data_IF_292782642612
#
_entry.id   IF_292782642612
#
_cell.length_a   1.000
_cell.length_b   1.000
_cell.length_c   1.000
_cell.angle_alpha   90.00
_cell.angle_beta   90.00
_cell.angle_gamma   90.00
#
_symmetry.space_group_name_H-M   'P 1'
#
loop_
_entity.id
_entity.type
_entity.pdbx_description
1 polymer ?
#
# COMPACT_ATOMS: atom_id res chain seq x y z
N UNK A 1 6.57 6.10 -28.55
CA UNK A 1 8.11 5.71 -27.84
C UNK A 1 8.16 4.85 -26.83
N UNK A 2 8.50 6.30 -25.68
CA UNK A 2 8.14 6.12 -24.13
C UNK A 2 7.67 5.00 -23.85
N UNK A 3 6.42 4.08 -23.74
CA UNK A 3 5.78 3.21 -23.23
C UNK A 3 5.84 2.07 -23.73
N UNK A 4 7.01 1.68 -25.15
CA UNK A 4 7.62 0.68 -24.74
C UNK A 4 9.15 0.43 -24.19
N UNK A 5 9.54 1.27 -24.25
CA UNK A 5 10.97 0.98 -23.42
C UNK A 5 10.51 0.75 -21.84
N UNK A 6 9.32 1.48 -21.50
CA UNK A 6 8.73 1.16 -20.13
C UNK A 6 8.58 0.16 -20.00
N UNK A 7 8.03 -0.67 -21.27
CA UNK A 7 7.44 -2.38 -20.81
C UNK A 7 8.51 -3.03 -21.27
N UNK A 8 9.68 -3.07 -21.73
CA UNK A 8 10.77 -3.35 -21.95
C UNK A 8 11.77 -3.51 -20.29
N UNK A 9 11.42 -2.29 -19.80
CA UNK A 9 11.71 -2.11 -18.37
C UNK A 9 11.73 -2.88 -17.68
N UNK A 10 10.50 -3.22 -17.24
CA UNK A 10 9.53 -3.69 -16.43
C UNK A 10 9.81 -5.54 -17.06
N UNK A 11 9.92 -5.58 -18.03
CA UNK A 11 10.34 -7.32 -18.41
C UNK A 11 11.59 -7.76 -17.97
N UNK A 12 12.56 -6.87 -18.17
CA UNK A 12 14.21 -7.04 -17.47
C UNK A 12 14.43 -7.15 -16.22
N UNK A 13 13.30 -6.02 -15.34
CA UNK A 13 13.32 -6.19 -13.91
C UNK A 13 12.71 -7.64 -13.63
N UNK A 14 11.13 -8.02 -14.00
CA UNK A 14 10.82 -9.44 -14.07
C UNK A 14 11.56 -10.46 -14.17
N UNK A 15 12.62 -10.47 -15.17
CA UNK A 15 13.34 -11.47 -15.30
C UNK A 15 14.61 -11.22 -14.09
N UNK A 16 14.87 -10.40 -13.71
CA UNK A 16 15.20 -10.02 -12.23
C UNK A 16 15.16 -11.08 -11.27
N UNK A 17 14.12 -10.31 -10.66
CA UNK A 17 13.05 -10.63 -9.81
C UNK A 17 12.70 -11.77 -9.59
N UNK A 18 11.88 -12.23 -10.49
CA UNK A 18 11.09 -13.84 -10.35
C UNK A 18 12.13 -14.63 -10.90
N UNK A 19 11.54 -16.16 -10.61
CA UNK A 19 11.93 -17.46 -10.99
C UNK A 19 10.89 -17.63 -12.39
N UNK A 20 9.79 -17.46 -12.48
CA UNK A 20 8.89 -17.99 -13.20
C UNK A 20 8.66 -16.68 -13.94
N UNK A 21 9.70 -15.55 -14.19
CA UNK A 21 9.74 -14.25 -15.32
C UNK A 21 8.94 -14.41 -16.42
N UNK A 22 8.72 -15.58 -17.11
CA UNK A 22 7.68 -15.70 -18.03
C UNK A 22 6.10 -15.48 -17.88
N UNK A 23 5.69 -15.62 -16.61
CA UNK A 23 4.49 -15.60 -16.29
C UNK A 23 3.93 -14.23 -16.10
N UNK A 24 4.91 -13.53 -15.65
CA UNK A 24 4.82 -11.74 -15.32
C UNK A 24 4.02 -11.35 -17.06
N UNK A 25 5.17 -11.08 -18.08
CA UNK A 25 4.47 -10.76 -19.81
C UNK A 25 3.05 -11.82 -19.78
N UNK A 26 2.75 -12.94 -19.43
CA UNK A 26 1.76 -13.49 -19.98
C UNK A 26 0.20 -12.46 -18.94
N UNK A 27 0.51 -12.31 -17.89
CA UNK A 27 -0.46 -11.64 -17.01
C UNK A 27 -0.88 -10.03 -17.87
N UNK A 28 0.75 -9.41 -17.56
CA UNK A 28 0.51 -7.91 -18.27
C UNK A 28 -0.30 -8.11 -19.04
N UNK A 29 -0.26 -8.93 -20.17
CA UNK A 29 -0.58 -8.54 -21.57
C UNK A 29 -2.29 -9.64 -21.33
N UNK A 30 -2.62 -10.31 -20.53
CA UNK A 30 -3.57 -10.78 -20.08
C UNK A 30 -3.87 -11.71 -20.92
N UNK A 31 -2.69 -12.30 -21.17
CA UNK A 31 -2.62 -13.78 -21.91
C UNK A 31 -3.59 -14.75 -21.39
N UNK A 32 -3.62 -15.04 -20.14
CA UNK A 32 -4.04 -16.13 -19.08
C UNK A 32 -5.85 -16.23 -18.71
N UNK A 33 -6.23 -16.92 -18.73
CA UNK A 33 -7.75 -16.90 -18.12
C UNK A 33 -7.96 -17.32 -17.01
N UNK A 34 -6.54 -17.77 -16.18
CA UNK A 34 -6.23 -18.55 -15.40
C UNK A 34 -7.06 -17.47 -14.02
N UNK A 35 -8.03 -16.94 -12.85
CA UNK A 35 -8.38 -16.61 -12.00
C UNK A 35 -7.31 -15.81 -11.39
N UNK A 36 -6.08 -16.77 -10.67
CA UNK A 36 -4.66 -16.61 -10.36
C UNK A 36 -3.79 -17.32 -10.61
N UNK A 37 -2.63 -16.45 -10.39
CA UNK A 37 -0.90 -16.74 -10.95
C UNK A 37 -0.43 -16.66 -9.70
N UNK A 38 0.83 -17.18 -9.68
CA UNK A 38 1.87 -17.36 -8.93
C UNK A 38 2.68 -16.86 -8.89
N UNK A 39 3.57 -15.76 -8.51
CA UNK A 39 4.82 -14.83 -8.70
C UNK A 39 5.77 -15.73 -7.61
N UNK A 40 7.00 -16.20 -8.17
CA UNK A 40 7.83 -16.80 -7.37
C UNK A 40 9.07 -15.51 -7.85
N UNK A 41 9.08 -15.40 -6.25
CA UNK A 41 10.27 -13.91 -6.12
C UNK A 41 12.05 -15.16 -5.60
N UNK A 42 12.98 -14.57 -6.56
CA UNK A 42 14.10 -15.30 -6.41
C UNK A 42 14.59 -15.11 -5.01
N UNK A 43 15.00 -16.39 -4.24
CA UNK A 43 15.17 -16.31 -2.63
C UNK A 43 14.05 -15.81 -1.72
N UNK A 44 13.15 -15.60 -2.56
CA UNK A 44 11.98 -14.93 -1.55
C UNK A 44 10.21 -15.79 -1.88
N UNK A 45 9.45 -15.30 -1.41
CA UNK A 45 7.89 -15.89 -0.93
C UNK A 45 7.31 -16.09 -2.53
N UNK A 46 6.53 -16.59 -2.58
CA UNK A 46 5.77 -17.37 -3.45
C UNK A 46 4.33 -15.78 -3.46
N UNK A 47 3.68 -15.11 -4.42
CA UNK A 47 2.77 -14.17 -4.39
C UNK A 47 1.63 -14.48 -5.30
N UNK A 48 0.66 -14.63 -4.47
CA UNK A 48 -0.55 -15.22 -5.27
C UNK A 48 -1.43 -13.52 -5.83
N UNK A 49 -2.05 -13.52 -7.41
CA UNK A 49 -1.72 -12.74 -8.11
C UNK A 49 -2.96 -12.85 -8.75
N UNK A 50 -4.33 -11.76 -8.56
CA UNK A 50 -5.46 -11.84 -9.59
C UNK A 50 -5.00 -11.60 -10.81
N UNK A 51 -5.42 -12.53 -12.04
CA UNK A 51 -5.37 -12.21 -13.37
C UNK A 51 -6.64 -12.01 -14.35
N UNK A 52 -8.07 -11.84 -13.36
CA UNK A 52 -9.09 -11.45 -14.02
C UNK A 52 -9.55 -9.64 -14.56
N UNK A 53 -10.27 -9.77 -15.45
CA UNK A 53 -10.82 -8.73 -15.95
C UNK A 53 -10.92 -7.41 -14.36
N UNK A 54 -10.61 -6.39 -14.65
CA UNK A 54 -10.38 -5.76 -13.55
C UNK A 54 -9.45 -5.89 -12.37
N UNK A 55 -8.83 -6.76 -12.80
CA UNK A 55 -7.48 -6.75 -11.54
C UNK A 55 -6.41 -5.60 -12.37
N UNK A 56 -6.03 -4.80 -11.08
CA UNK A 56 -4.79 -4.08 -11.29
C UNK A 56 -3.06 -4.92 -10.27
N UNK A 57 -3.72 -5.78 -9.49
CA UNK A 57 -2.58 -6.66 -8.99
C UNK A 57 -1.07 -6.91 -9.95
N UNK A 58 -1.20 -6.60 -10.81
CA UNK A 58 -0.12 -6.85 -12.25
C UNK A 58 0.80 -5.78 -12.03
N UNK A 59 0.19 -4.18 -11.73
CA UNK A 59 0.48 -2.86 -11.25
C UNK A 59 0.97 -2.60 -10.51
N UNK A 60 0.31 -2.91 -9.53
CA UNK A 60 0.31 -2.89 -7.90
C UNK A 60 2.01 -4.10 -7.75
N UNK A 61 1.81 -4.80 -8.28
CA UNK A 61 3.36 -5.42 -8.17
C UNK A 61 4.68 -4.81 -9.08
N UNK A 62 4.43 -4.71 -10.23
CA UNK A 62 5.15 -3.54 -10.50
C UNK A 62 5.84 -2.65 -9.53
N UNK A 63 4.94 -1.82 -9.61
CA UNK A 63 5.28 -0.27 -8.50
C UNK A 63 5.90 -1.12 -6.92
N UNK A 64 5.45 -2.30 -6.56
CA UNK A 64 6.15 -2.36 -5.01
C UNK A 64 7.57 -3.46 -5.67
N UNK A 65 7.68 -3.99 -6.12
CA UNK A 65 8.64 -5.29 -6.17
C UNK A 65 9.56 -4.71 -7.47
N UNK A 66 8.68 -3.95 -8.41
CA UNK A 66 9.81 -3.83 -9.78
C UNK A 66 10.76 -2.49 -8.92
N UNK A 67 9.81 -1.36 -8.93
CA UNK A 67 10.06 0.13 -8.91
C UNK A 67 10.12 0.11 -6.95
N UNK A 68 9.88 -0.28 -6.37
CA UNK A 68 10.34 -0.19 -4.97
C UNK A 68 9.80 1.60 -4.41
N UNK A 69 8.35 1.62 -5.20
CA UNK A 69 7.63 3.40 -4.84
C UNK A 69 7.72 3.31 -3.28
N UNK A 70 7.56 2.84 -2.53
CA UNK A 70 7.16 3.50 -1.13
C UNK A 70 9.11 3.34 -0.48
N UNK A 71 9.54 2.64 -0.74
CA UNK A 71 11.07 2.31 -0.02
C UNK A 71 12.15 3.06 -0.45
N UNK A 72 11.79 3.46 -1.94
CA UNK A 72 13.50 4.08 -2.38
C UNK A 72 13.59 4.99 -1.73
N UNK A 73 12.84 5.76 -1.01
CA UNK A 73 13.68 7.41 -0.73
C UNK A 73 13.93 6.98 0.74
N UNK A 74 14.01 6.10 1.65
CA UNK A 74 14.55 5.65 2.70
C UNK A 74 15.64 4.43 3.23
N UNK A 75 16.12 4.33 4.23
CA UNK A 75 16.63 3.86 4.95
C UNK A 75 16.39 3.48 6.01
N UNK A 76 15.78 2.47 6.21
CA UNK A 76 15.12 1.72 7.40
C UNK A 76 15.95 0.59 8.05
N UNK A 77 16.10 0.48 9.32
CA UNK A 77 16.43 -0.54 9.98
C UNK A 77 15.66 -1.68 9.88
N UNK A 78 16.80 -2.96 10.41
CA UNK A 78 15.88 -4.05 10.05
C UNK A 78 15.06 -4.66 11.18
N UNK A 79 14.76 -3.69 12.46
CA UNK A 79 13.91 -3.86 13.41
C UNK A 79 12.96 -2.87 13.26
N UNK A 80 12.74 -2.28 11.78
CA UNK A 80 11.24 -1.06 11.81
C UNK A 80 10.56 -1.63 12.00
N UNK A 81 9.60 -1.10 13.15
CA UNK A 81 8.09 -1.06 12.85
C UNK A 81 6.77 -0.01 11.50
N UNK A 82 6.51 -1.02 10.77
CA UNK A 82 5.65 -0.20 9.96
C UNK A 82 4.45 -0.82 10.08
N UNK A 83 3.65 1.05 9.34
CA UNK A 83 1.92 0.58 9.48
C UNK A 83 1.82 0.76 7.88
N UNK A 84 1.31 -0.09 7.32
CA UNK A 84 0.65 -0.10 6.01
C UNK A 84 -1.11 -0.04 6.39
N UNK A 85 -1.40 1.14 5.44
CA UNK A 85 -2.52 1.34 5.01
C UNK A 85 -3.55 0.96 3.95
N UNK A 86 -4.15 0.49 4.00
CA UNK A 86 -4.45 0.24 1.91
C UNK A 86 -3.68 -0.86 1.62
N UNK A 87 -3.26 -2.20 2.43
CA UNK A 87 -2.41 -3.06 2.26
C UNK A 87 -2.57 -3.80 1.20
N UNK A 88 -4.41 -3.68 0.80
CA UNK A 88 -4.32 -4.27 -0.36
C UNK A 88 -4.35 -5.91 -0.79
N UNK A 89 -3.68 -6.54 -1.31
CA UNK A 89 -3.53 -8.36 -1.30
C UNK A 89 -2.28 -8.60 -0.11
N UNK A 90 -1.54 -7.70 0.40
CA UNK A 90 -0.44 -7.64 0.93
C UNK A 90 0.75 -7.44 0.33
N UNK A 91 1.21 -6.98 -1.21
CA UNK A 91 2.27 -6.69 -1.55
C UNK A 91 3.51 -6.09 -0.94
N UNK A 92 2.70 -5.39 -0.37
CA UNK A 92 3.98 -4.03 0.13
C UNK A 92 4.35 -4.43 1.50
N UNK A 93 3.38 -4.76 2.40
CA UNK A 93 3.52 -5.79 3.47
C UNK A 93 4.62 -7.13 3.68
N UNK A 94 4.47 -7.28 2.61
CA UNK A 94 5.03 -9.18 2.43
C UNK A 94 6.14 -8.14 2.05
N UNK A 95 6.56 -7.21 1.17
CA UNK A 95 8.04 -7.05 1.05
C UNK A 95 8.64 -6.21 2.32
N UNK A 96 8.23 -5.42 2.92
CA UNK A 96 8.46 -4.47 4.26
C UNK A 96 9.03 -5.72 5.11
N UNK A 97 7.90 -6.66 5.35
CA UNK A 97 8.25 -8.06 6.52
C UNK A 97 9.63 -9.17 5.88
N UNK A 98 9.96 -8.59 5.12
CA UNK A 98 10.85 -9.54 4.51
C UNK A 98 12.38 -9.04 4.84
N UNK A 99 12.44 -7.22 4.16
CA UNK A 99 13.64 -6.32 4.57
C UNK A 99 14.24 -5.77 5.83
N UNK A 100 12.98 -6.11 6.83
CA UNK A 100 12.79 -5.57 8.06
C UNK A 100 12.20 -6.38 9.15
N UNK A 101 13.29 -8.20 8.64
CA UNK A 101 12.82 -9.16 9.40
C UNK A 101 13.07 -9.46 10.64
N UNK A 102 13.47 -8.36 11.85
CA UNK A 102 13.71 -8.23 13.49
C UNK A 102 12.41 -7.61 13.37
N UNK A 103 11.45 -6.45 12.76
CA UNK A 103 10.42 -5.48 12.74
C UNK A 103 9.05 -6.40 13.10
N UNK A 104 8.08 -5.63 12.67
CA UNK A 104 6.72 -5.38 12.67
C UNK A 104 5.97 -4.84 11.62
N UNK A 105 5.12 -5.41 11.39
CA UNK A 105 4.16 -5.11 9.83
C UNK A 105 3.05 -5.18 10.56
N UNK A 106 1.93 -3.70 10.80
CA UNK A 106 0.90 -3.99 10.99
C UNK A 106 0.31 -3.25 9.85
N UNK A 107 -0.74 -4.08 8.87
CA UNK A 107 -1.58 -4.51 7.88
C UNK A 107 -2.68 -4.32 7.80
N UNK A 108 -3.33 -3.11 7.13
CA UNK A 108 -4.69 -2.77 7.46
C UNK A 108 -5.60 -2.66 6.00
N UNK A 109 -6.39 -3.50 5.69
CA UNK A 109 -7.27 -3.90 4.56
C UNK A 109 -8.70 -3.76 4.74
N UNK A 110 -9.84 -2.87 4.27
CA UNK A 110 -11.01 -2.98 4.33
C UNK A 110 -11.74 -4.20 3.35
N UNK A 111 -11.54 -4.05 2.30
CA UNK A 111 -12.01 -5.21 1.79
C UNK A 111 -11.95 -6.44 1.89
N UNK A 112 -12.90 -7.20 2.27
CA UNK A 112 -12.80 -8.78 2.89
C UNK A 112 -12.15 -9.64 1.94
N UNK A 113 -12.67 -9.28 0.53
CA UNK A 113 -11.50 -10.34 -0.61
C UNK A 113 -10.17 -9.99 -0.68
N UNK A 114 -9.67 -8.74 -0.34
CA UNK A 114 -8.18 -8.61 -0.52
C UNK A 114 -7.69 -8.61 0.71
N UNK A 115 -8.37 -8.81 1.79
CA UNK A 115 -7.98 -9.54 3.18
C UNK A 115 -7.57 -10.85 3.07
N UNK A 116 -9.10 -11.46 2.53
CA UNK A 116 -8.48 -13.04 2.35
C UNK A 116 -7.45 -13.28 1.69
N UNK A 117 -6.97 -12.91 0.77
CA UNK A 117 -5.71 -13.08 -0.70
C UNK A 117 -4.52 -12.48 0.52
N UNK A 118 -4.60 -11.35 1.18
CA UNK A 118 -3.70 -11.08 1.81
C UNK A 118 -3.17 -11.83 3.06
N UNK A 119 -4.27 -12.67 3.79
CA UNK A 119 -4.16 -13.50 4.52
C UNK A 119 -3.32 -15.37 3.72
N UNK A 120 -3.90 -15.37 2.97
CA UNK A 120 -3.34 -16.41 2.05
C UNK A 120 -1.95 -16.27 1.74
N UNK A 121 -1.66 -15.20 0.95
CA UNK A 121 -0.49 -15.03 0.81
C UNK A 121 1.03 -15.07 2.25
N UNK A 122 0.48 -14.51 3.17
CA UNK A 122 1.08 -14.07 4.53
C UNK A 122 1.54 -15.96 4.98
N UNK A 123 -0.16 -16.87 4.91
CA UNK A 123 -0.05 -18.15 5.79
C UNK A 123 0.83 -19.08 4.72
N UNK A 124 0.90 -18.57 3.52
CA UNK A 124 1.64 -19.47 2.43
C UNK A 124 2.67 -19.25 2.45
N UNK A 125 3.03 -18.10 2.99
CA UNK A 125 4.91 -18.08 3.04
C UNK A 125 5.70 -18.20 4.50
N UNK A 126 4.35 -18.39 5.71
CA UNK A 126 4.92 -18.42 6.79
C UNK A 126 5.57 -17.66 7.55
N UNK A 127 5.15 -16.09 7.16
CA UNK A 127 5.44 -14.95 7.54
C UNK A 127 4.75 -14.52 8.80
N UNK A 128 4.94 -14.10 9.90
CA UNK A 128 4.78 -14.26 11.40
C UNK A 128 5.29 -12.68 11.63
N UNK A 129 5.45 -11.83 11.24
CA UNK A 129 5.64 -10.74 11.70
C UNK A 129 4.96 -9.55 10.89
N UNK A 130 4.38 -9.68 10.10
CA UNK A 130 2.80 -9.34 9.87
C UNK A 130 1.70 -9.09 10.75
N UNK A 131 0.66 -8.65 11.20
CA UNK A 131 -0.03 -8.53 11.75
C UNK A 131 -1.44 -7.80 10.88
N UNK A 132 -2.40 -8.68 10.17
CA UNK A 132 -3.09 -8.02 9.56
C UNK A 132 -4.73 -7.92 9.79
N UNK A 133 -5.63 -6.88 9.62
CA UNK A 133 -6.46 -6.40 10.54
C UNK A 133 -7.37 -6.29 8.77
N UNK A 134 -8.29 -6.41 9.33
CA UNK A 134 -9.83 -6.23 8.44
C UNK A 134 -10.29 -5.46 8.83
N UNK A 135 -9.37 -4.03 8.72
CA UNK A 135 -10.47 -2.63 8.42
C UNK A 135 -10.06 -1.78 8.11
N UNK A 136 -11.00 -0.44 7.79
CA UNK A 136 -10.71 0.34 6.63
C UNK A 136 -9.76 1.57 7.90
N UNK A 137 -9.12 2.51 7.52
CA UNK A 137 -8.48 3.70 8.21
C UNK A 137 -8.88 4.77 8.29
N UNK A 138 -9.71 5.41 8.74
CA UNK A 138 -10.59 6.58 8.89
C UNK A 138 -10.33 7.52 10.27
N UNK A 139 -11.08 8.77 10.67
CA UNK A 139 -11.20 9.58 11.36
C UNK A 139 -12.39 9.25 12.37
N UNK A 140 -12.57 7.98 12.50
CA UNK A 140 -13.75 7.63 13.36
C UNK A 140 -13.27 5.85 13.12
N UNK A 141 -14.06 5.55 14.63
CA UNK A 141 -13.69 4.11 14.82
C UNK A 141 -15.18 3.55 14.87
N UNK A 142 -16.10 3.73 13.48
CA UNK A 142 -17.50 3.42 13.25
C UNK A 142 -17.27 2.60 11.85
N UNK A 143 -18.45 2.02 11.77
CA UNK A 143 -18.90 1.68 10.43
C UNK A 143 -18.83 2.91 9.05
N UNK A 144 -18.30 2.30 8.32
CA UNK A 144 -17.84 3.66 7.54
C UNK A 144 -18.46 3.03 5.51
N UNK A 145 -19.10 2.97 5.01
CA UNK A 145 -19.19 3.15 3.47
C UNK A 145 -17.75 2.94 2.86
N UNK A 146 -17.50 1.40 1.84
CA UNK A 146 -16.47 1.51 0.74
C UNK A 146 -16.91 1.01 -0.03
N UNK A 147 -16.88 2.17 -0.98
CA UNK A 147 -17.86 1.81 -2.42
C UNK A 147 -16.51 1.06 -3.48
N UNK A 148 -17.53 0.47 -4.08
CA UNK A 148 -16.50 -0.71 -4.72
C UNK A 148 -16.36 -0.33 -6.20
N UNK A 149 -15.23 -0.29 -6.51
CA UNK A 149 -15.41 0.04 -7.90
C UNK A 149 -14.89 -1.59 -9.13
N UNK A 150 -16.33 -1.90 -9.55
CA UNK A 150 -16.18 -3.21 -10.38
C UNK A 150 -15.21 -3.60 -11.34
N UNK A 151 -14.60 -2.27 -11.87
CA UNK A 151 -13.84 -2.52 -13.27
C UNK A 151 -12.36 -2.25 -12.36
N UNK A 152 -12.25 -2.11 -11.48
CA UNK A 152 -10.73 -2.02 -10.46
C UNK A 152 -10.71 -2.55 -9.16
N UNK A 153 -10.30 -3.55 -8.33
CA UNK A 153 -10.15 -4.27 -7.50
C UNK A 153 -9.30 -3.75 -6.56
N UNK A 154 -8.34 -2.95 -6.65
CA UNK A 154 -7.68 -2.21 -5.87
C UNK A 154 -7.94 -0.15 -5.82
N UNK A 155 -9.27 -0.09 -6.36
CA UNK A 155 -9.81 1.63 -6.26
C UNK A 155 -10.92 1.24 -6.06
N UNK A 156 -10.71 1.06 -4.14
CA UNK A 156 -12.19 0.80 -3.50
C UNK A 156 -11.91 1.80 -2.56
N UNK A 157 -12.75 3.04 -2.73
CA UNK A 157 -12.49 4.30 -2.24
C UNK A 157 -14.10 4.72 -0.61
N UNK A 158 -13.41 5.22 -0.46
CA UNK A 158 -14.75 6.05 0.83
C UNK A 158 -15.05 7.20 -0.18
N UNK A 159 -14.71 7.62 -0.71
CA UNK A 159 -15.01 9.48 -1.37
C UNK A 159 -15.59 8.99 -2.20
N UNK A 160 -15.57 7.94 -3.70
CA UNK A 160 -15.93 8.05 -4.67
C UNK A 160 -16.88 6.74 -5.09
N UNK A 161 -18.50 7.80 -4.63
CA UNK A 161 -19.52 7.23 -4.40
C UNK A 161 -19.77 6.43 -6.12
N UNK A 162 -19.93 5.14 -5.82
CA UNK A 162 -20.53 4.35 -6.81
C UNK A 162 -21.61 3.59 -6.40
N UNK A 163 -22.69 3.02 -7.23
CA UNK A 163 -23.61 2.46 -7.17
C UNK A 163 -23.50 1.36 -5.98
N UNK A 164 -22.36 0.60 -5.80
CA UNK A 164 -22.43 -0.46 -4.92
C UNK A 164 -21.19 0.22 -4.10
N UNK A 165 -21.84 -0.24 -2.39
CA UNK A 165 -20.67 -0.15 -1.15
C UNK A 165 -21.15 -1.01 -0.60
N UNK A 166 -20.05 -1.54 0.19
CA UNK A 166 -19.91 -2.00 1.80
C UNK A 166 -19.73 -1.69 2.59
N UNK A 167 -20.39 -1.97 4.08
CA UNK A 167 -20.25 -1.03 5.32
C UNK A 167 -19.01 -2.20 6.01
N UNK A 168 -18.17 -1.24 6.26
CA UNK A 168 -16.55 -1.81 6.76
C UNK A 168 -16.60 -0.89 8.07
N UNK A 169 -15.83 -1.77 9.34
CA UNK A 169 -15.55 -1.48 10.35
C UNK A 169 -14.05 -0.56 10.26
N UNK A 170 -14.07 0.71 10.65
CA UNK A 170 -13.29 1.40 10.56
C UNK A 170 -12.34 1.92 12.39
N UNK A 171 -10.93 1.89 12.03
CA UNK A 171 -10.22 2.27 12.97
C UNK A 171 -9.48 3.62 12.63
N UNK A 172 -9.08 4.71 14.07
CA UNK A 172 -8.26 5.91 13.60
C UNK A 172 -6.82 5.43 14.08
N UNK A 173 -6.13 5.91 13.23
CA UNK A 173 -4.66 6.30 13.09
C UNK A 173 -4.15 5.89 15.23
N UNK A 174 -4.75 6.92 15.87
CA UNK A 174 -4.61 6.95 17.46
C UNK A 174 -4.88 5.41 17.77
N UNK A 175 -5.94 5.21 17.37
CA UNK A 175 -6.34 3.72 18.23
C UNK A 175 -5.25 2.69 17.57
N UNK A 176 -4.98 2.63 16.49
CA UNK A 176 -4.07 1.72 16.02
C UNK A 176 -2.54 1.35 16.96
N UNK A 177 -2.25 3.18 17.65
CA UNK A 177 -1.32 3.65 17.86
C UNK A 177 -1.39 2.76 19.46
N UNK A 178 -2.56 2.72 20.23
CA UNK A 178 -2.97 2.64 21.86
C UNK A 178 -3.14 0.57 21.52
N UNK A 179 -3.89 0.49 20.66
CA UNK A 179 -4.64 -1.16 20.78
C UNK A 179 -3.08 -1.95 20.99
N UNK A 180 -2.80 -1.78 20.03
CA UNK A 180 -0.49 -2.40 19.61
C UNK A 180 0.19 -2.08 20.13
N UNK A 181 0.34 -0.80 21.18
CA UNK A 181 0.88 -0.53 22.22
C UNK A 181 2.27 0.03 21.18
N UNK A 182 2.01 0.73 19.99
CA UNK A 182 2.91 0.93 19.23
C UNK A 182 3.72 2.30 19.73
N UNK A 183 4.57 2.03 20.28
CA UNK A 183 5.47 3.49 21.05
C UNK A 183 6.56 4.11 19.68
N UNK A 184 6.62 3.42 18.55
CA UNK A 184 7.46 4.12 17.59
C UNK A 184 6.60 3.35 15.82
N UNK A 185 6.87 4.33 15.48
CA UNK A 185 6.38 3.92 13.85
C UNK A 185 7.50 4.39 12.83
N UNK A 186 8.45 3.75 12.16
CA UNK A 186 9.47 3.66 11.88
C UNK A 186 9.16 4.52 10.20
N UNK A 187 7.96 4.05 9.35
CA UNK A 187 7.23 3.94 8.22
C UNK A 187 5.62 3.83 8.61
N UNK A 188 4.92 4.80 8.00
CA UNK A 188 3.70 5.04 7.68
C UNK A 188 3.41 4.86 6.05
N UNK A 189 2.74 3.86 5.87
CA UNK A 189 2.87 4.13 4.04
C UNK A 189 0.92 4.15 4.62
N UNK A 190 0.35 5.25 3.31
CA UNK A 190 -0.80 5.41 3.00
C UNK A 190 -1.23 5.33 1.63
N UNK A 191 -2.32 4.33 1.06
CA UNK A 191 -2.60 4.39 -0.23
C UNK A 191 -4.23 3.53 -0.03
N UNK A 192 -4.90 4.46 0.47
CA UNK A 192 -6.11 4.27 0.46
C UNK A 192 -7.03 5.14 0.02
N UNK A 193 -7.34 5.29 -1.30
CA UNK A 193 -8.21 5.48 -2.63
C UNK A 193 -8.51 6.86 -1.88
N UNK A 194 -8.14 7.98 -1.47
CA UNK A 194 -8.83 9.57 -1.05
C UNK A 194 -8.58 9.49 0.21
N UNK A 195 -9.09 8.86 1.57
CA UNK A 195 -8.68 8.61 2.89
C UNK A 195 -7.83 8.98 3.55
N UNK A 196 -6.39 9.59 2.91
CA UNK A 196 -5.01 10.17 3.52
C UNK A 196 -5.72 11.56 4.78
N UNK A 197 -6.13 12.45 3.58
CA UNK A 197 -6.71 13.61 3.93
C UNK A 197 -7.19 13.72 5.30
N UNK A 198 -8.02 12.88 5.52
CA UNK A 198 -8.80 12.75 7.00
C UNK A 198 -8.12 12.13 7.87
N UNK A 199 -7.31 11.07 7.38
CA UNK A 199 -6.34 10.04 8.45
C UNK A 199 -5.44 11.32 9.30
N UNK A 200 -4.71 11.89 8.68
CA UNK A 200 -3.67 12.68 8.67
C UNK A 200 -4.19 13.89 9.53
N UNK A 201 -5.49 14.84 8.78
CA UNK A 201 -5.83 16.00 9.35
C UNK A 201 -6.63 15.61 10.82
N UNK A 202 -7.11 14.23 10.95
CA UNK A 202 -7.44 14.26 12.46
C UNK A 202 -6.39 13.23 13.25
N UNK A 203 -5.63 12.91 13.03
CA UNK A 203 -4.28 12.57 14.46
C UNK A 203 -3.90 13.40 14.79
N UNK A 204 -3.85 13.12 16.58
CA UNK A 204 -3.32 13.81 17.30
C UNK A 204 -1.94 14.52 17.27
N UNK A 205 -1.31 15.18 17.61
CA UNK A 205 0.40 15.78 17.46
C UNK A 205 1.02 14.79 18.61
N UNK A 206 0.58 14.01 19.42
CA UNK A 206 0.98 12.92 19.93
C UNK A 206 1.60 11.55 19.61
N UNK A 207 0.60 11.45 18.33
CA UNK A 207 0.82 10.41 17.31
C UNK A 207 1.91 10.77 16.25
N UNK A 208 1.83 11.45 15.81
CA UNK A 208 2.87 12.26 15.27
C UNK A 208 4.40 11.98 15.71
N UNK A 209 4.68 12.40 16.51
CA UNK A 209 5.70 12.42 17.52
C UNK A 209 6.34 10.99 17.49
N UNK A 210 5.58 9.92 17.12
CA UNK A 210 5.87 8.50 17.09
C UNK A 210 6.29 8.04 15.89
N UNK A 211 5.74 9.01 14.84
CA UNK A 211 5.96 8.59 13.32
C UNK A 211 7.37 9.16 12.93
N UNK A 212 8.26 8.29 12.13
CA UNK A 212 9.36 8.93 11.87
C UNK A 212 9.45 9.31 10.06
N UNK A 213 8.77 8.12 9.69
CA UNK A 213 8.83 8.72 8.17
C UNK A 213 7.25 8.02 7.28
N UNK A 214 6.66 8.90 6.98
CA UNK A 214 5.53 8.55 5.83
C UNK A 214 5.95 8.52 4.02
N UNK A 215 5.34 7.55 3.61
CA UNK A 215 4.90 7.43 2.07
C UNK A 215 3.29 7.36 2.00
N UNK A 216 2.97 8.34 0.82
CA UNK A 216 2.00 8.26 0.62
C UNK A 216 1.15 8.97 -0.53
N UNK A 217 0.24 8.39 -1.25
CA UNK A 217 0.15 8.30 -2.72
C UNK A 217 -0.25 9.61 -2.33
N UNK A 218 -0.25 10.14 -4.35
CA UNK A 218 -1.07 11.68 -3.92
C UNK A 218 -2.18 11.97 -5.28
N UNK A 219 -2.15 10.56 -5.80
CA UNK A 219 -2.97 10.56 -7.36
C UNK A 219 -4.66 11.15 -7.21
N UNK A 220 -4.81 10.62 -5.94
CA UNK A 220 -6.11 11.68 -5.83
C UNK A 220 -6.17 12.55 -4.82
N UNK A 221 -5.50 13.28 -5.02
CA UNK A 221 -5.56 14.96 -4.43
C UNK A 221 -5.71 15.72 -6.03
N UNK A 222 -7.16 15.42 -6.11
CA UNK A 222 -7.45 16.85 -7.01
C UNK A 222 -7.08 18.31 -7.14
N UNK A 223 -7.48 18.44 -5.57
CA UNK A 223 -7.56 19.70 -4.91
C UNK A 223 -6.01 19.65 -4.38
N UNK A 224 -5.05 19.84 -4.98
CA UNK A 224 -3.76 20.71 -4.56
C UNK A 224 -3.94 21.89 -3.31
N UNK A 225 -5.09 22.57 -2.50
CA UNK A 225 -5.05 22.73 -1.31
C UNK A 225 -4.84 21.74 -0.12
N UNK A 226 -5.71 20.55 -0.55
CA UNK A 226 -5.71 19.66 0.75
C UNK A 226 -4.75 19.21 0.56
N UNK A 227 -3.30 19.09 -0.29
CA UNK A 227 -2.09 19.00 -0.45
C UNK A 227 -1.11 19.74 -0.12
N UNK A 228 -1.18 20.54 0.16
CA UNK A 228 -0.70 21.53 0.84
C UNK A 228 -0.81 21.89 2.59
N UNK A 229 -1.97 21.55 2.68
CA UNK A 229 -2.67 21.75 3.88
C UNK A 229 -1.78 20.30 5.36
N UNK A 230 -1.81 19.28 4.48
CA UNK A 230 -0.95 17.96 4.79
C UNK A 230 0.38 18.90 4.81
N UNK A 231 0.99 18.90 3.74
CA UNK A 231 2.52 19.67 3.90
C UNK A 231 3.17 20.47 4.52
N UNK A 232 2.20 21.62 5.16
CA UNK A 232 2.30 21.98 6.14
C UNK A 232 1.82 21.47 7.45
N UNK A 233 0.86 21.35 7.72
CA UNK A 233 0.88 20.28 9.07
C UNK A 233 2.14 19.25 9.11
N UNK A 234 2.86 18.43 8.25
CA UNK A 234 4.04 17.43 8.42
C UNK A 234 5.36 18.62 8.84
N UNK A 235 5.00 19.74 8.04
CA UNK A 235 6.17 20.84 8.44
C UNK A 235 6.17 21.29 10.05
N UNK A 236 4.68 21.19 10.87
CA UNK A 236 4.91 21.80 11.75
C UNK A 236 5.40 20.70 13.16
N UNK A 237 5.00 19.49 12.45
CA UNK A 237 5.53 18.60 13.26
C UNK A 237 7.10 18.02 13.08
N UNK A 238 7.80 19.12 12.33
CA UNK A 238 9.38 18.80 12.06
C UNK A 238 9.54 17.87 11.24
N UNK A 239 8.60 17.26 10.07
CA UNK A 239 8.87 16.84 8.80
C UNK A 239 9.81 17.59 7.80
N UNK A 240 10.52 16.78 6.97
CA UNK A 240 11.04 17.60 6.04
C UNK A 240 9.99 16.34 4.81
N UNK A 241 10.02 17.00 3.60
CA UNK A 241 9.05 16.75 2.44
C UNK A 241 9.73 16.96 1.52
N UNK A 242 9.20 15.51 0.45
CA UNK A 242 9.36 15.43 -1.36
C UNK A 242 8.54 14.93 -1.59
N UNK A 243 7.63 15.87 -2.87
CA UNK A 243 6.78 15.38 -3.71
C UNK A 243 7.73 14.59 -4.80
N UNK A 244 7.16 13.42 -5.49
CA UNK A 244 7.62 12.82 -6.79
C UNK A 244 6.62 12.46 -7.71
N UNK A 245 6.34 13.16 -8.91
CA UNK A 245 6.09 12.48 -9.93
C UNK A 245 6.47 11.18 -10.48
N UNK A 246 5.22 10.35 -10.91
CA UNK A 246 6.01 8.90 -11.47
C UNK A 246 5.65 9.40 -12.35
N UNK A 247 4.19 9.34 -13.30
CA UNK A 247 3.69 9.72 -14.12
C UNK A 247 2.48 10.57 -14.35
N UNK A 248 2.24 11.12 -15.51
CA UNK A 248 0.59 12.17 -15.09
C UNK A 248 -0.07 12.02 -14.27
N UNK A 249 -0.11 10.81 -13.68
CA UNK A 249 -1.90 10.55 -12.86
C UNK A 249 -1.07 9.66 -11.37
N UNK A 250 0.41 9.69 -11.53
CA UNK A 250 0.74 9.38 -10.58
C UNK A 250 1.86 9.88 -9.44
N UNK A 251 1.73 9.92 -8.11
CA UNK A 251 2.42 10.61 -7.14
C UNK A 251 2.85 10.25 -5.87
N UNK A 252 3.66 10.28 -5.50
CA UNK A 252 3.84 10.49 -4.02
C UNK A 252 4.66 11.30 -3.12
N UNK A 253 4.27 11.57 -2.11
CA UNK A 253 4.41 12.41 -1.20
C UNK A 253 5.69 11.32 0.22
N UNK A 254 6.39 11.77 0.39
CA UNK A 254 7.69 11.04 1.23
C UNK A 254 8.28 12.42 2.42
N UNK A 255 7.81 11.80 3.29
CA UNK A 255 8.05 12.82 4.33
C UNK A 255 9.06 12.25 5.71
N UNK A 256 9.97 13.03 6.06
CA UNK A 256 10.82 12.33 7.67
C UNK A 256 11.70 13.13 8.44
N UNK A 257 11.62 13.04 9.23
CA UNK A 257 12.34 13.66 10.60
C UNK A 257 13.64 13.18 10.35
#
# INVERSE_FOLDING_TARGET
>A
MANIFFKLKLLCKSIIFLKNWYVFPIVYFRLTKKPFVHFRIKSGPNLKIRTGKGSSDIHVFAEIWLDNVYLREFNLKKNSTIIDIGSHIGLFSILASRKFDNGKVYSFEPDKYNFEILSDNIQFNKINNILPFNFAVSNSNNFIKLYCDENDFAAHSIHKKTLDSIDVQSITLKNIFYNNNIVRCDLLKLDCEGAEYEILMNTPKEIFQKIYKICMETDHFTDEKKLNEIINQLHDFNFKTIKKQISNNMGYLYAWK
#
